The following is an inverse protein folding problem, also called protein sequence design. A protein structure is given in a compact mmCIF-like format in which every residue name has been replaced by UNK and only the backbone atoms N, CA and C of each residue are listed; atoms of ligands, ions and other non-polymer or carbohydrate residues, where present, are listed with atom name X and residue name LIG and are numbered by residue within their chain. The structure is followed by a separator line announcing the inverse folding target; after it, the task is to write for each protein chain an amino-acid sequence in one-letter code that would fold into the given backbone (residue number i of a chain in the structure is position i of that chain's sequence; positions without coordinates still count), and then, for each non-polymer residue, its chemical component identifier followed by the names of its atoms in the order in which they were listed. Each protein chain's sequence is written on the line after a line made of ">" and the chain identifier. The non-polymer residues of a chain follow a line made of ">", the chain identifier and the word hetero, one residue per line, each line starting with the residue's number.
data_IF_694131176187
#
_entry.id   IF_694131176187
#
_cell.length_a   1.000
_cell.length_b   1.000
_cell.length_c   1.000
_cell.angle_alpha   90.00
_cell.angle_beta   90.00
_cell.angle_gamma   90.00
#
_symmetry.space_group_name_H-M   'P 1'
#
loop_
_entity.id
_entity.type
_entity.pdbx_description
1 polymer ?
#
# COMPACT_ATOMS: atom_id res chain seq x y z
N UNK A 1 -4.95 16.42 -2.84
CA UNK A 1 -6.11 16.44 -2.03
C UNK A 1 -6.70 18.00 -2.40
N UNK A 2 -7.51 17.73 -2.13
CA UNK A 2 -8.73 19.15 -1.70
C UNK A 2 -9.24 19.27 -0.87
N UNK A 3 -9.43 20.29 0.07
CA UNK A 3 -9.88 20.15 1.64
C UNK A 3 -10.59 21.49 1.26
N UNK A 4 -12.00 21.67 0.55
CA UNK A 4 -12.83 22.85 0.55
C UNK A 4 -12.48 23.19 -0.89
N UNK A 5 -12.06 24.82 -0.43
CA UNK A 5 -11.37 25.17 -2.32
C UNK A 5 -9.47 25.61 -2.23
N UNK A 6 -9.51 25.00 -1.06
CA UNK A 6 -8.11 24.57 -0.98
C UNK A 6 -7.15 23.61 -0.99
N UNK A 7 -5.85 23.81 -2.08
CA UNK A 7 -5.13 22.57 -2.30
C UNK A 7 -4.07 22.86 -1.11
N UNK A 8 -3.81 21.26 -0.71
CA UNK A 8 -2.78 21.15 0.49
C UNK A 8 -1.75 19.97 -0.70
N UNK A 9 -0.95 20.40 -0.07
CA UNK A 9 0.39 19.73 -0.78
C UNK A 9 0.41 18.46 0.05
N UNK A 10 0.31 17.08 -0.54
CA UNK A 10 0.51 16.12 -0.16
C UNK A 10 1.38 15.24 -1.01
N UNK A 11 2.08 14.60 -0.34
CA UNK A 11 3.30 13.89 -0.57
C UNK A 11 3.26 11.95 -0.11
N UNK A 12 3.04 11.41 -1.08
CA UNK A 12 3.13 10.33 -0.63
C UNK A 12 4.70 9.27 -1.36
N UNK A 13 4.93 8.66 -0.46
CA UNK A 13 6.34 7.76 -0.77
C UNK A 13 6.47 6.46 -0.84
N UNK A 14 6.21 5.84 -1.72
CA UNK A 14 5.92 4.19 -1.28
C UNK A 14 7.07 3.21 -1.79
N UNK A 15 7.96 2.82 -0.50
CA UNK A 15 8.88 1.99 -0.70
C UNK A 15 9.16 0.49 -0.76
N UNK A 16 9.49 -0.27 -1.58
CA UNK A 16 9.88 -1.28 -1.25
C UNK A 16 11.39 -1.91 -0.88
N UNK A 17 10.92 -2.46 -0.08
CA UNK A 17 12.59 -2.79 0.77
C UNK A 17 12.85 -4.05 0.90
N UNK A 18 14.13 -4.59 1.60
CA UNK A 18 14.71 -5.71 1.59
C UNK A 18 14.42 -6.88 3.19
N UNK A 19 13.25 -5.68 3.47
CA UNK A 19 12.92 -6.43 4.86
C UNK A 19 11.63 -7.65 4.24
N UNK A 20 11.81 -8.53 5.06
CA UNK A 20 10.55 -9.60 4.94
C UNK A 20 9.74 -9.76 6.73
N UNK A 21 8.62 -10.25 5.81
CA UNK A 21 7.69 -11.21 7.53
C UNK A 21 7.56 -12.03 6.74
N UNK A 22 6.90 -13.16 7.65
CA UNK A 22 6.30 -13.90 7.61
C UNK A 22 4.98 -13.85 8.10
N UNK A 23 3.58 -13.99 7.10
CA UNK A 23 2.45 -13.79 7.74
C UNK A 23 1.48 -15.18 7.41
N UNK A 24 0.71 -15.87 7.75
CA UNK A 24 0.07 -17.36 7.61
C UNK A 24 1.48 -18.42 6.73
N UNK A 25 2.19 -18.43 7.32
CA UNK A 25 3.36 -19.41 6.91
C UNK A 25 3.65 -18.70 5.35
N UNK A 26 3.21 -17.62 4.91
CA UNK A 26 3.74 -17.00 3.65
C UNK A 26 4.90 -15.94 4.17
N UNK A 27 5.79 -15.85 3.15
CA UNK A 27 6.88 -14.77 3.79
C UNK A 27 6.40 -13.73 2.56
N UNK A 28 6.82 -12.26 3.28
CA UNK A 28 5.95 -11.11 2.68
C UNK A 28 7.31 -9.84 2.19
N UNK A 29 7.41 -9.24 1.38
CA UNK A 29 8.26 -8.39 1.33
C UNK A 29 7.60 -7.14 2.41
N UNK A 30 8.21 -6.57 3.22
CA UNK A 30 7.36 -5.36 3.28
C UNK A 30 8.08 -4.11 3.01
N UNK A 31 6.61 -3.46 2.36
CA UNK A 31 6.89 -2.28 1.73
C UNK A 31 6.49 -0.95 2.72
N UNK A 32 7.18 0.13 2.42
CA UNK A 32 6.73 1.35 3.61
C UNK A 32 6.03 2.20 2.81
N UNK A 33 4.85 2.73 3.31
CA UNK A 33 4.20 3.61 2.90
C UNK A 33 3.94 4.98 3.69
N UNK A 34 4.37 6.27 3.04
CA UNK A 34 4.75 7.49 4.28
C UNK A 34 4.18 8.40 3.56
N UNK A 35 3.42 9.12 4.32
CA UNK A 35 2.19 10.17 3.53
C UNK A 35 3.08 11.62 4.69
N UNK A 36 2.93 12.74 3.59
CA UNK A 36 3.99 13.97 4.21
C UNK A 36 2.36 14.93 3.84
N UNK A 37 1.98 15.55 4.60
CA UNK A 37 1.25 17.09 4.42
C UNK A 37 2.33 18.64 5.11
N UNK A 38 2.42 18.97 3.91
CA UNK A 38 3.39 20.26 4.23
C UNK A 38 5.02 19.57 4.29
N UNK A 39 5.46 18.32 4.14
CA UNK A 39 6.47 18.46 4.55
C UNK A 39 6.57 17.37 5.92
N UNK A 40 5.80 17.26 6.94
CA UNK A 40 5.66 16.62 7.77
C UNK A 40 5.14 15.55 7.69
N UNK A 41 5.72 14.33 8.22
CA UNK A 41 4.61 12.88 8.35
C UNK A 41 3.49 13.24 8.99
N UNK A 42 2.67 12.81 8.23
CA UNK A 42 1.80 12.50 8.61
C UNK A 42 1.03 11.07 9.00
N UNK A 43 1.48 10.33 8.40
CA UNK A 43 1.05 8.80 8.49
C UNK A 43 1.87 7.79 7.72
N UNK A 44 2.47 6.75 8.25
CA UNK A 44 3.36 5.91 7.67
C UNK A 44 2.83 4.45 7.78
N UNK A 45 2.79 3.69 7.02
CA UNK A 45 2.43 2.14 6.97
C UNK A 45 3.04 1.13 6.49
N UNK A 46 3.15 -0.16 7.20
CA UNK A 46 4.09 -1.52 6.76
C UNK A 46 3.05 -2.03 5.26
N UNK A 47 3.19 -2.39 4.60
CA UNK A 47 2.31 -3.02 3.64
C UNK A 47 3.30 -4.49 3.36
N UNK A 48 2.37 -5.69 3.39
CA UNK A 48 2.65 -6.61 3.51
C UNK A 48 2.91 -7.93 2.05
N UNK A 49 3.24 -7.52 1.36
CA UNK A 49 2.99 -8.25 0.34
C UNK A 49 3.73 -9.57 -0.13
N UNK A 50 3.21 -10.36 -1.32
CA UNK A 50 3.78 -11.67 -1.85
C UNK A 50 3.11 -11.95 -3.06
N UNK A 51 4.14 -11.96 -4.10
CA UNK A 51 4.01 -12.56 -5.03
C UNK A 51 3.80 -14.20 -5.44
N UNK A 52 2.66 -14.53 -6.08
CA UNK A 52 3.08 -16.50 -6.29
C UNK A 52 3.36 -16.68 -7.44
N UNK A 53 3.23 -17.77 -7.85
CA UNK A 53 4.16 -18.84 -8.33
C UNK A 53 3.62 -18.39 -10.02
N UNK A 54 2.36 -18.15 -10.18
CA UNK A 54 1.61 -17.02 -11.08
C UNK A 54 1.50 -15.81 -11.74
N UNK A 55 2.39 -15.52 -10.38
CA UNK A 55 2.49 -13.87 -10.66
C UNK A 55 1.33 -12.70 -10.29
N UNK A 56 0.46 -13.76 -9.34
CA UNK A 56 -0.65 -12.34 -8.64
C UNK A 56 0.65 -11.95 -7.67
N UNK A 57 -0.03 -10.87 -7.60
CA UNK A 57 0.67 -9.98 -5.89
C UNK A 57 -0.64 -9.94 -5.25
N UNK A 58 0.10 -10.35 -3.79
CA UNK A 58 -1.26 -10.59 -2.74
C UNK A 58 -0.67 -9.94 -1.76
N UNK A 59 -2.08 -9.41 -0.96
CA UNK A 59 -1.89 -8.50 0.16
C UNK A 59 -2.78 -9.13 1.56
N UNK A 60 -1.37 -9.05 2.16
CA UNK A 60 -1.23 -9.86 3.54
C UNK A 60 -1.69 -9.41 4.82
N UNK A 61 -1.15 -8.27 4.75
CA UNK A 61 -2.21 -7.21 6.12
C UNK A 61 -1.30 -5.90 6.01
N UNK A 62 -1.76 -5.01 6.73
CA UNK A 62 -0.89 -3.66 7.04
C UNK A 62 -1.19 -3.16 8.63
N UNK A 63 -0.08 -2.21 8.33
CA UNK A 63 0.07 -1.87 10.11
C UNK A 63 -0.13 -0.27 9.11
N UNK A 64 -0.67 0.62 10.04
CA UNK A 64 -1.11 2.01 10.06
C UNK A 64 -0.44 3.09 10.81
N UNK A 65 0.09 3.63 11.56
CA UNK A 65 0.62 4.63 12.57
C UNK A 65 0.22 6.38 11.61
N UNK A 66 -0.84 6.95 13.37
CA UNK A 66 -0.47 8.80 12.55
C UNK A 66 0.26 9.27 13.10
N UNK A 67 0.80 10.36 12.71
CA UNK A 67 1.77 11.45 13.45
C UNK A 67 1.21 12.87 13.35
N UNK A 68 1.11 13.87 14.28
CA UNK A 68 1.05 15.15 14.42
C UNK A 68 2.34 15.55 15.02
N UNK A 69 2.80 16.81 14.18
CA UNK A 69 3.92 17.44 14.69
C UNK A 69 5.32 16.70 15.00
N UNK A 70 4.90 15.84 14.22
CA UNK A 70 6.24 14.73 14.05
C UNK A 70 6.38 13.64 15.04
N UNK A 71 4.92 13.21 16.15
CA UNK A 71 4.89 12.66 17.63
C UNK A 71 3.90 11.64 16.71
N UNK A 72 4.19 10.43 17.94
CA UNK A 72 3.63 9.47 17.25
C UNK A 72 1.63 9.34 17.91
N UNK A 73 0.80 9.75 17.21
CA UNK A 73 -0.56 9.47 17.86
C UNK A 73 -1.09 8.66 18.17
N UNK A 74 -1.60 7.70 16.99
CA UNK A 74 -1.94 6.28 17.12
C UNK A 74 -1.86 4.94 15.74
N UNK A 75 -2.30 3.85 16.42
CA UNK A 75 -2.32 2.84 15.46
C UNK A 75 -4.03 2.37 15.43
N UNK A 76 -4.48 3.12 14.16
CA UNK A 76 -6.19 2.40 14.20
C UNK A 76 -6.00 1.49 13.63
N UNK A 77 -5.14 1.26 12.27
CA UNK A 77 -5.47 -0.03 11.26
C UNK A 77 -4.58 -0.55 11.39
N UNK A 78 -5.18 -1.74 11.81
CA UNK A 78 -3.73 -3.07 11.81
C UNK A 78 -4.25 -4.51 11.62
N UNK A 79 -4.30 -5.29 10.63
CA UNK A 79 -4.34 -6.51 10.42
C UNK A 79 -3.51 -7.30 9.55
N UNK A 80 -3.66 -8.46 10.30
CA UNK A 80 -2.70 -9.51 9.27
C UNK A 80 -3.45 -10.74 8.97
N UNK A 81 -3.12 -11.46 7.87
CA UNK A 81 -3.97 -12.62 7.11
C UNK A 81 -3.71 -13.65 8.33
N UNK A 82 -4.82 -14.47 8.71
CA UNK A 82 -5.18 -15.83 9.29
C UNK A 82 -4.98 -15.14 11.09
N UNK A 83 -4.93 -14.01 11.32
CA UNK A 83 -5.38 -13.70 12.65
C UNK A 83 -6.68 -12.95 12.74
N UNK A 84 -7.69 -13.27 13.76
CA UNK A 84 -8.74 -12.87 14.47
C UNK A 84 -9.77 -12.80 13.16
N UNK A 85 -9.36 -13.71 11.99
CA UNK A 85 -10.51 -14.23 10.93
C UNK A 85 -10.18 -13.16 9.78
N UNK A 86 -9.20 -12.36 9.51
CA UNK A 86 -8.58 -11.15 8.86
C UNK A 86 -8.06 -12.69 7.22
N UNK A 87 -8.26 -12.50 6.57
CA UNK A 87 -7.73 -12.77 4.89
C UNK A 87 -7.47 -12.12 3.89
N UNK A 88 -6.05 -12.89 3.12
CA UNK A 88 -5.08 -12.10 2.28
C UNK A 88 -5.92 -12.28 1.45
N UNK A 89 -5.79 -11.19 0.58
CA UNK A 89 -6.21 -11.09 -0.65
C UNK A 89 -5.64 -11.10 -2.21
N UNK A 90 -5.98 -10.33 -3.41
CA UNK A 90 -4.87 -10.07 -4.13
C UNK A 90 -5.32 -8.93 -4.46
N UNK A 91 -3.79 -7.74 -4.43
CA UNK A 91 -3.37 -6.45 -4.65
C UNK A 91 -3.84 -6.70 -6.71
N UNK A 92 -2.96 -7.39 -7.06
CA UNK A 92 -2.56 -7.04 -8.51
C UNK A 92 -2.88 -8.70 -9.24
N UNK A 93 -3.73 -8.88 -10.37
CA UNK A 93 -3.83 -10.24 -11.21
C UNK A 93 -2.92 -10.48 -11.77
N UNK A 94 -1.91 -11.20 -12.01
CA UNK A 94 -0.74 -11.50 -13.36
C UNK A 94 -1.44 -11.29 -14.61
N UNK A 95 -3.12 -11.60 -14.51
CA UNK A 95 -3.57 -11.67 -15.70
C UNK A 95 -4.83 -11.03 -15.86
N UNK A 96 -4.82 -9.34 -15.46
CA UNK A 96 -5.81 -9.01 -15.86
C UNK A 96 -6.75 -8.70 -16.82
N UNK A 97 -8.10 -9.76 -17.21
CA UNK A 97 -9.50 -9.31 -17.53
C UNK A 97 -10.20 -8.13 -17.41
N UNK A 98 -10.92 -7.41 -18.47
CA UNK A 98 -12.21 -6.57 -17.86
C UNK A 98 -13.36 -7.42 -18.03
N UNK A 99 -13.88 -6.93 -16.69
CA UNK A 99 -14.68 -7.63 -15.73
C UNK A 99 -14.45 -8.72 -14.93
N UNK A 100 -13.48 -8.60 -14.51
CA UNK A 100 -13.00 -9.41 -13.63
C UNK A 100 -13.17 -8.85 -12.12
N UNK A 101 -13.43 -9.25 -11.31
CA UNK A 101 -13.73 -8.93 -9.62
C UNK A 101 -13.26 -9.87 -8.98
N UNK A 102 -12.47 -9.21 -7.91
CA UNK A 102 -11.52 -10.52 -7.16
C UNK A 102 -11.43 -9.64 -5.62
N UNK A 103 -11.38 -10.10 -4.96
CA UNK A 103 -11.27 -9.93 -3.54
C UNK A 103 -10.06 -9.43 -2.77
N UNK A 104 -9.64 -8.50 -2.39
CA UNK A 104 -8.23 -7.60 -2.07
C UNK A 104 -8.21 -7.48 -0.60
N UNK A 105 -8.53 -7.54 -0.23
CA UNK A 105 -8.52 -7.68 1.75
C UNK A 105 -9.92 -8.04 2.33
N UNK A 106 -9.61 -8.95 3.40
CA UNK A 106 -10.64 -8.56 4.73
C UNK A 106 -9.82 -8.56 6.01
N UNK A 107 -10.10 -7.20 6.61
CA UNK A 107 -9.61 -6.80 7.94
C UNK A 107 -11.07 -7.32 8.96
N UNK A 108 -10.64 -7.32 10.10
CA UNK A 108 -11.27 -7.71 10.70
C UNK A 108 -12.34 -6.78 11.43
N UNK A 109 -13.86 -6.91 11.27
CA UNK A 109 -14.34 -5.26 11.44
C UNK A 109 -15.05 -5.17 10.28
N UNK A 110 -14.57 -5.29 8.99
CA UNK A 110 -14.68 -4.28 8.20
C UNK A 110 -15.14 -6.07 7.19
N UNK A 111 -16.14 -5.10 6.11
CA UNK A 111 -16.64 -6.17 4.55
C UNK A 111 -15.18 -6.42 3.79
N UNK A 112 -15.34 -7.31 2.94
CA UNK A 112 -14.21 -7.76 2.34
C UNK A 112 -14.19 -6.61 1.12
N UNK A 113 -13.05 -5.96 0.36
CA UNK A 113 -12.96 -5.27 -0.03
C UNK A 113 -12.59 -6.14 -1.78
N UNK A 114 -13.44 -4.91 -2.54
CA UNK A 114 -13.36 -5.65 -3.99
C UNK A 114 -12.87 -5.08 -4.84
N UNK A 115 -11.97 -5.31 -5.79
CA UNK A 115 -11.22 -4.80 -7.00
C UNK A 115 -12.29 -5.21 -8.01
N UNK A 116 -12.11 -4.24 -9.55
CA UNK A 116 -12.78 -4.79 -10.58
C UNK A 116 -11.77 -4.64 -11.69
N UNK A 117 -11.31 -4.89 -12.80
CA UNK A 117 -10.92 -4.84 -13.54
C UNK A 117 -11.84 -3.62 -14.82
N UNK A 118 -11.56 -2.40 -15.08
CA UNK A 118 -12.35 -1.88 -15.15
C UNK A 118 -11.97 -1.64 -16.84
N UNK A 119 -10.96 -1.45 -16.98
CA UNK A 119 -9.28 -1.46 -18.47
C UNK A 119 -8.34 -2.16 -18.58
N UNK A 120 -8.07 -2.33 -19.84
CA UNK A 120 -6.59 -2.93 -19.67
C UNK A 120 -6.08 -2.81 -21.19
N UNK A 121 -4.64 -2.95 -21.14
CA UNK A 121 -4.37 -2.46 -22.60
C UNK A 121 -4.13 -0.46 -23.19
N UNK A 122 -4.34 0.17 -21.79
CA UNK A 122 -4.53 1.81 -21.88
C UNK A 122 -3.00 2.12 -22.01
N UNK A 123 -3.24 3.59 -22.70
CA UNK A 123 -1.92 4.47 -22.59
C UNK A 123 -2.28 5.75 -21.78
N UNK A 124 -1.52 5.86 -20.34
CA UNK A 124 -1.62 6.70 -19.42
C UNK A 124 -0.46 7.34 -19.29
N UNK A 125 -0.35 9.14 -19.40
CA UNK A 125 0.58 9.84 -18.83
C UNK A 125 0.00 10.59 -17.55
N UNK A 126 1.79 10.63 -16.73
CA UNK A 126 1.78 11.08 -15.60
C UNK A 126 2.81 12.37 -15.58
N UNK A 127 3.06 13.21 -14.60
CA UNK A 127 4.10 14.12 -14.49
C UNK A 127 5.31 13.44 -14.62
N UNK A 128 5.26 12.07 -14.33
CA UNK A 128 7.18 11.50 -14.34
C UNK A 128 7.34 10.90 -15.61
N UNK A 129 6.39 10.07 -16.37
CA UNK A 129 6.58 9.59 -17.87
C UNK A 129 5.14 8.90 -18.49
N UNK A 130 5.23 8.53 -19.53
CA UNK A 130 4.10 7.88 -20.42
C UNK A 130 4.07 6.34 -20.30
N UNK A 131 3.27 5.63 -19.94
CA UNK A 131 2.86 4.22 -20.03
C UNK A 131 2.23 3.60 -20.94
N UNK A 132 2.63 2.47 -21.31
CA UNK A 132 1.69 1.61 -22.10
C UNK A 132 1.08 0.81 -21.41
N UNK A 133 0.57 -0.29 -21.41
CA UNK A 133 -0.44 -1.70 -21.51
C UNK A 133 -0.72 -1.08 -19.53
N UNK A 134 -1.27 0.02 -19.57
CA UNK A 134 -2.03 0.40 -18.03
C UNK A 134 -3.25 -0.37 -17.57
N UNK A 135 -3.09 -0.57 -16.30
CA UNK A 135 -4.49 -1.77 -15.85
C UNK A 135 -5.45 -0.60 -15.20
N UNK A 136 -6.81 -0.69 -15.46
CA UNK A 136 -7.57 0.50 -14.34
C UNK A 136 -8.36 -0.28 -14.04
N UNK A 137 -8.20 -0.55 -12.42
CA UNK A 137 -9.08 -1.15 -11.21
C UNK A 137 -9.67 -0.17 -10.75
N UNK A 138 -11.12 -0.78 -10.56
CA UNK A 138 -12.17 -0.13 -9.96
C UNK A 138 -11.70 -1.05 -8.50
N UNK A 139 -11.66 0.00 -7.04
CA UNK A 139 -11.61 -0.03 -5.82
C UNK A 139 -12.22 0.88 -5.17
N UNK A 140 -13.48 0.72 -4.37
CA UNK A 140 -14.34 1.38 -3.56
C UNK A 140 -14.79 2.56 -4.44
N UNK A 141 -14.60 4.05 -4.26
CA UNK A 141 -14.70 4.76 -5.07
C UNK A 141 -13.66 5.52 -5.86
N UNK A 142 -12.88 4.79 -6.37
CA UNK A 142 -11.15 5.34 -6.83
C UNK A 142 -11.38 4.36 -8.18
N UNK A 143 -10.34 5.12 -8.84
CA UNK A 143 -10.05 4.46 -10.21
C UNK A 143 -8.48 4.37 -9.98
N UNK A 144 -8.08 3.23 -9.94
CA UNK A 144 -6.33 3.35 -9.60
C UNK A 144 -5.76 2.80 -11.05
N UNK A 145 -4.90 2.92 -11.55
CA UNK A 145 -4.02 2.57 -13.15
C UNK A 145 -2.69 2.07 -12.77
N UNK A 146 -2.13 1.11 -12.80
CA UNK A 146 -1.47 0.31 -12.52
C UNK A 146 -0.43 0.08 -14.03
N UNK A 147 1.15 0.55 -14.44
CA UNK A 147 1.95 0.29 -14.98
C UNK A 147 2.89 -0.76 -14.77
N UNK A 148 3.19 -1.83 -15.60
CA UNK A 148 4.17 -2.88 -15.51
C UNK A 148 4.90 -2.46 -15.43
N UNK A 149 5.88 -2.95 -14.42
CA UNK A 149 7.14 -2.85 -13.70
C UNK A 149 7.41 -1.47 -12.89
N UNK A 150 6.48 -0.80 -12.71
CA UNK A 150 6.29 0.51 -11.83
C UNK A 150 4.97 0.24 -10.85
N UNK A 151 4.04 -0.14 -11.17
CA UNK A 151 3.34 0.12 -9.63
C UNK A 151 1.90 0.57 -9.77
N UNK A 152 1.51 1.41 -8.89
CA UNK A 152 0.32 3.04 -9.12
C UNK A 152 0.99 3.62 -9.87
N UNK A 153 0.42 4.52 -10.41
CA UNK A 153 0.75 5.68 -11.52
C UNK A 153 -0.27 6.59 -10.84
N UNK A 154 -1.57 7.27 -10.76
CA UNK A 154 -2.63 7.31 -10.89
C UNK A 154 -3.73 6.62 -10.16
N UNK A 155 -4.32 7.62 -9.42
CA UNK A 155 -5.57 7.48 -7.66
C UNK A 155 -6.42 8.54 -8.94
N UNK A 156 -7.37 8.12 -8.86
CA UNK A 156 -8.44 9.40 -9.12
C UNK A 156 -9.97 8.93 -9.17
N UNK A 157 -10.92 9.82 -8.50
CA UNK A 157 -12.11 9.42 -8.08
C UNK A 157 -12.96 9.34 -8.82
N UNK A 158 -14.26 8.48 -9.33
CA UNK A 158 -14.66 7.95 -10.20
C UNK A 158 -16.10 8.51 -9.64
N UNK A 159 -16.63 9.43 -9.01
CA UNK A 159 -17.52 9.66 -8.45
C UNK A 159 -17.60 11.17 -8.02
N UNK A 160 -18.87 11.79 -8.32
CA UNK A 160 -19.00 13.18 -7.56
C UNK A 160 -19.19 13.64 -6.41
N UNK A 161 -18.51 14.47 -5.69
CA UNK A 161 -19.04 14.77 -4.44
C UNK A 161 -18.51 14.12 -3.10
N UNK A 162 -18.52 15.07 -1.86
CA UNK A 162 -17.39 14.60 -1.08
C UNK A 162 -15.84 15.44 -1.08
N UNK A 163 -15.17 14.92 -0.36
CA UNK A 163 -13.66 14.93 -0.03
C UNK A 163 -13.44 13.86 -1.12
N UNK A 164 -12.61 14.12 -2.37
CA UNK A 164 -12.00 13.84 -3.53
C UNK A 164 -10.25 13.97 -3.77
N UNK A 165 -9.37 12.59 -3.46
CA UNK A 165 -8.40 12.80 -3.75
C UNK A 165 -7.66 12.14 -5.15
N UNK A 166 -6.77 12.55 -5.57
CA UNK A 166 -5.92 12.66 -6.59
C UNK A 166 -4.57 12.50 -6.41
N UNK A 167 -4.01 11.57 -6.62
CA UNK A 167 -3.00 11.15 -6.77
C UNK A 167 -1.76 10.79 -7.94
N UNK A 168 -1.04 11.37 -8.11
CA UNK A 168 -0.09 11.31 -9.10
C UNK A 168 1.10 10.93 -9.19
N UNK A 169 2.17 10.01 -9.75
CA UNK A 169 2.92 9.54 -9.76
C UNK A 169 4.02 10.85 -10.90
N UNK A 170 4.87 11.30 -9.69
CA UNK A 170 5.90 12.30 -10.24
C UNK A 170 7.44 11.84 -10.19
N UNK A 171 7.90 10.57 -9.17
CA UNK A 171 9.25 10.62 -9.12
C UNK A 171 9.40 8.75 -9.30
N UNK A 172 10.34 8.22 -9.69
CA UNK A 172 10.36 6.41 -9.08
C UNK A 172 12.14 6.66 -9.20
N UNK A 173 12.68 6.55 -8.50
CA UNK A 173 14.20 6.10 -8.19
C UNK A 173 14.14 4.84 -7.22
N UNK A 174 15.95 4.36 -8.04
CA UNK A 174 16.17 3.26 -7.08
C UNK A 174 17.22 4.08 -6.05
N UNK A 175 17.07 3.41 -4.77
CA UNK A 175 18.00 3.32 -3.39
C UNK A 175 19.24 3.09 -3.90
N UNK A 176 20.33 3.89 -3.00
CA UNK A 176 21.56 3.40 -2.81
C UNK A 176 21.78 2.62 -1.58
N UNK A 177 22.37 1.41 -1.45
CA UNK A 177 22.54 0.47 -0.90
C UNK A 177 22.55 0.82 0.29
N UNK A 178 23.01 2.34 0.96
CA UNK A 178 23.00 2.87 2.74
C UNK A 178 21.50 3.64 2.67
N UNK A 179 20.67 4.16 1.82
CA UNK A 179 19.45 4.63 1.54
C UNK A 179 18.55 3.66 2.12
N UNK A 180 18.82 2.22 1.30
CA UNK A 180 17.98 1.12 1.51
C UNK A 180 17.90 0.64 2.72
N UNK A 181 19.13 0.51 3.68
CA UNK A 181 19.72 -0.11 4.88
C UNK A 181 18.86 1.02 5.68
N UNK A 182 18.72 2.27 5.63
CA UNK A 182 18.48 3.42 6.84
C UNK A 182 16.66 3.29 6.42
N UNK A 183 16.23 2.98 5.30
CA UNK A 183 14.56 2.84 4.76
C UNK A 183 14.29 1.60 5.67
N UNK A 184 15.49 0.45 5.89
CA UNK A 184 14.76 -1.23 6.33
C UNK A 184 15.16 -0.85 7.91
N UNK A 185 15.98 0.02 8.42
CA UNK A 185 16.09 0.05 9.57
C UNK A 185 14.65 0.78 10.13
N UNK A 186 14.30 1.80 9.41
CA UNK A 186 13.07 2.47 10.23
C UNK A 186 11.73 1.56 9.98
N UNK A 187 11.82 0.53 8.77
CA UNK A 187 10.74 -0.59 9.03
C UNK A 187 10.95 -1.26 9.82
N UNK A 188 12.06 -1.99 10.39
CA UNK A 188 12.11 -2.63 11.37
C UNK A 188 11.66 -2.24 12.79
N UNK A 189 12.29 -1.19 12.69
CA UNK A 189 11.78 0.18 14.29
C UNK A 189 9.81 0.03 14.17
N UNK A 190 9.19 0.51 13.14
CA UNK A 190 7.38 0.22 12.85
C UNK A 190 7.00 -0.84 13.13
N UNK A 191 8.12 -2.15 12.65
CA UNK A 191 7.29 -3.49 13.18
C UNK A 191 7.12 -4.08 14.23
N UNK A 192 8.63 -3.52 15.43
CA UNK A 192 8.58 -3.63 16.32
C UNK A 192 7.66 -3.04 17.74
N UNK A 193 7.03 -1.70 17.39
CA UNK A 193 6.05 -0.57 17.50
C UNK A 193 4.70 -1.50 17.47
N UNK A 194 4.72 -1.99 15.55
CA UNK A 194 3.13 -2.85 16.11
C UNK A 194 3.09 -3.64 16.80
N UNK A 195 3.83 -4.26 17.81
CA UNK A 195 3.48 -5.16 18.41
C UNK A 195 3.56 -4.78 19.88
N UNK A 196 3.85 -3.34 19.93
CA UNK A 196 3.38 -2.92 21.41
C UNK A 196 1.94 -2.24 21.22
N UNK A 197 1.82 -1.74 20.30
CA UNK A 197 0.61 -0.89 20.49
C UNK A 197 -0.49 -1.63 19.99
N UNK A 198 -0.38 -2.52 19.06
CA UNK A 198 -1.38 -3.45 18.57
C UNK A 198 -0.84 -5.36 18.75
N UNK A 199 -1.17 -5.56 20.03
CA UNK A 199 -0.69 -6.82 20.41
C UNK A 199 -1.65 -7.52 19.46
N UNK A 200 -2.50 -7.38 20.01
CA UNK A 200 -3.57 -8.63 19.87
C UNK A 200 -3.59 -9.04 18.07
N UNK A 201 -3.12 -8.27 17.54
CA UNK A 201 -2.88 -8.58 15.83
C UNK A 201 -1.29 -8.96 15.73
N UNK A 202 -0.43 -8.52 16.62
CA UNK A 202 1.28 -8.59 16.25
C UNK A 202 2.22 -9.54 17.23
N UNK A 203 1.34 -9.73 18.15
CA UNK A 203 2.02 -9.94 19.62
C UNK A 203 2.53 -11.58 18.98
N UNK A 204 2.14 -12.83 18.27
CA UNK A 204 2.24 -13.83 18.11
C UNK A 204 2.88 -13.72 16.42
N UNK A 205 3.00 -12.74 16.08
CA UNK A 205 3.55 -12.62 14.65
C UNK A 205 4.85 -12.77 14.46
N UNK A 206 5.73 -13.54 12.90
CA UNK A 206 7.11 -13.61 13.03
C UNK A 206 7.88 -12.08 13.13
N UNK A 207 8.89 -11.58 13.82
CA UNK A 207 9.32 -10.79 13.49
C UNK A 207 10.00 -10.36 12.25
N UNK A 208 10.18 -8.92 11.41
CA UNK A 208 10.45 -8.92 10.16
C UNK A 208 11.45 -8.96 10.29
N UNK A 209 12.46 -9.31 9.30
CA UNK A 209 13.92 -9.42 9.40
C UNK A 209 14.17 -8.93 7.48
N UNK A 210 15.65 -8.04 7.66
CA UNK A 210 16.38 -8.04 6.55
C UNK A 210 16.37 -9.15 5.71
N UNK A 211 15.98 -9.37 4.53
CA UNK A 211 16.74 -10.22 3.14
C UNK A 211 18.26 -10.61 3.63
N UNK A 212 18.71 -11.68 3.72
CA UNK A 212 20.01 -11.56 3.50
C UNK A 212 20.78 -11.00 2.30
#
# INVERSE_FOLDING_TARGET
>A
MTVGDRRVEHLRVFTVTDVSKRIDGVRTVVALDQDFNGGQLGEQALEYLAEDKRGNVWYLGSYTETYEGGEFVNATDGWLAGVQGSEAGILMLARPKVGLSYFDSKALGEGPELSEVIKTNQKKCVPFSCYKNVVVIREGNEWKYYAPGVGGILTEPHYTGGEQETELLINVRNLSASGLAEISAEVLKVDRHAGVVAPEVFDGAAAAKRAP
#
